data_IF_330802782427
#
_entry.id   IF_330802782427
#
_cell.length_a   1.000
_cell.length_b   1.000
_cell.length_c   1.000
_cell.angle_alpha   90.00
_cell.angle_beta   90.00
_cell.angle_gamma   90.00
#
_symmetry.space_group_name_H-M   'P 1'
#
loop_
_entity.id
_entity.type
_entity.pdbx_description
1 polymer ?
#
# COMPACT_ATOMS: atom_id res chain seq x y z
N UNK A 1 -29.48 29.21 -18.82
CA UNK A 1 -28.06 29.56 -19.46
C UNK A 1 -27.22 28.64 -18.82
N UNK A 2 -26.69 27.44 -19.89
CA UNK A 2 -25.75 26.18 -18.99
C UNK A 2 -24.97 26.99 -18.44
N UNK A 3 -24.03 26.38 -17.49
CA UNK A 3 -22.51 26.79 -16.88
C UNK A 3 -22.16 25.76 -17.54
N UNK A 4 -21.21 25.79 -18.83
CA UNK A 4 -19.61 25.61 -19.44
C UNK A 4 -18.28 25.64 -18.15
N UNK A 5 -18.07 24.06 -18.48
CA UNK A 5 -16.65 23.96 -17.36
C UNK A 5 -15.44 23.66 -18.41
N UNK A 6 -14.54 25.01 -17.75
CA UNK A 6 -13.46 25.25 -18.23
C UNK A 6 -12.13 24.09 -17.77
N UNK A 7 -11.69 23.39 -18.55
CA UNK A 7 -10.63 22.69 -17.83
C UNK A 7 -9.16 23.32 -17.88
N UNK A 8 -8.76 23.09 -16.60
CA UNK A 8 -7.92 23.65 -15.89
C UNK A 8 -6.89 22.77 -16.64
N UNK A 9 -5.83 24.13 -17.34
CA UNK A 9 -4.20 23.72 -17.98
C UNK A 9 -3.40 22.98 -17.05
N UNK A 10 -3.57 23.73 -15.65
CA UNK A 10 -2.60 22.94 -14.43
C UNK A 10 -2.47 22.18 -14.14
N UNK A 11 -2.35 20.88 -14.66
CA UNK A 11 -2.08 19.78 -14.16
C UNK A 11 -0.81 19.60 -13.12
N UNK A 12 -0.58 19.68 -11.74
CA UNK A 12 0.17 19.86 -11.48
C UNK A 12 1.13 18.52 -11.54
N UNK A 13 2.32 18.52 -11.99
CA UNK A 13 3.37 17.50 -12.78
C UNK A 13 2.97 16.35 -10.84
N UNK A 14 2.59 15.66 -11.22
CA UNK A 14 2.88 14.31 -10.94
C UNK A 14 3.97 13.98 -10.78
N UNK A 15 5.06 14.42 -9.44
CA UNK A 15 6.66 13.40 -9.50
C UNK A 15 6.45 12.13 -9.50
N UNK A 16 7.04 11.67 -10.63
CA UNK A 16 6.80 10.46 -11.41
C UNK A 16 7.64 9.17 -10.64
N UNK A 17 8.17 9.91 -9.23
CA UNK A 17 9.55 9.33 -8.39
C UNK A 17 8.16 8.74 -6.72
N UNK A 18 8.21 7.57 -6.88
CA UNK A 18 7.79 6.87 -5.69
C UNK A 18 9.10 6.89 -4.62
N UNK A 19 9.33 8.29 -3.84
CA UNK A 19 10.48 8.43 -2.78
C UNK A 19 9.77 7.34 -1.47
N UNK A 20 10.99 6.32 -1.47
CA UNK A 20 10.27 5.39 -0.50
C UNK A 20 10.90 5.67 0.75
N UNK A 21 11.45 6.60 0.85
CA UNK A 21 11.77 7.15 2.23
C UNK A 21 11.84 8.39 3.02
N UNK A 22 11.51 8.77 4.11
CA UNK A 22 11.14 10.37 4.63
C UNK A 22 12.32 10.92 4.47
N UNK A 23 13.30 10.35 4.53
CA UNK A 23 14.67 10.91 3.94
C UNK A 23 14.51 11.44 2.56
N UNK A 24 14.34 11.17 1.85
CA UNK A 24 14.58 10.69 0.16
C UNK A 24 13.61 12.31 -0.29
N UNK A 25 12.24 12.24 0.64
CA UNK A 25 10.87 13.09 0.34
C UNK A 25 11.43 14.37 0.75
N UNK A 26 11.99 14.55 2.00
CA UNK A 26 12.96 15.98 2.38
C UNK A 26 14.00 16.50 1.92
N UNK A 27 14.86 15.36 0.83
CA UNK A 27 15.69 15.71 -0.54
C UNK A 27 15.33 16.14 -1.49
N UNK A 28 13.92 15.76 -2.28
CA UNK A 28 12.91 16.16 -3.30
C UNK A 28 12.65 18.15 -2.50
N UNK A 29 12.00 18.03 -1.34
CA UNK A 29 11.66 19.10 -1.06
C UNK A 29 12.85 20.11 -1.18
N UNK A 30 13.86 19.94 -0.69
CA UNK A 30 15.11 20.41 -0.45
C UNK A 30 15.42 20.87 -1.98
N UNK A 31 15.52 20.05 -3.05
CA UNK A 31 15.64 20.16 -4.25
C UNK A 31 14.66 21.26 -4.79
N UNK A 32 13.61 21.39 -4.83
CA UNK A 32 12.08 21.93 -5.17
C UNK A 32 12.86 23.54 -4.59
N UNK A 33 12.94 23.64 -3.28
CA UNK A 33 12.93 24.94 -2.87
C UNK A 33 14.33 25.84 -3.33
N UNK A 34 15.57 24.63 -3.71
CA UNK A 34 16.55 25.35 -4.07
C UNK A 34 16.69 25.78 -5.58
N UNK A 35 15.34 24.98 -6.40
CA UNK A 35 14.58 25.66 -7.88
C UNK A 35 13.94 26.71 -7.96
N UNK A 36 13.15 26.85 -7.07
CA UNK A 36 12.34 28.04 -6.58
C UNK A 36 13.53 29.64 -6.59
N UNK A 37 14.64 28.86 -5.62
CA UNK A 37 15.55 29.87 -5.11
C UNK A 37 15.96 30.48 -6.38
N UNK A 38 16.87 29.94 -7.06
CA UNK A 38 17.33 29.86 -8.49
C UNK A 38 16.10 30.86 -9.76
N UNK A 39 14.60 30.00 -9.57
CA UNK A 39 13.85 31.07 -10.25
C UNK A 39 13.72 32.46 -10.08
N UNK A 40 13.87 32.89 -8.48
CA UNK A 40 13.70 34.10 -8.18
C UNK A 40 14.92 35.08 -8.23
N UNK A 41 16.24 34.26 -8.88
CA UNK A 41 17.71 34.80 -9.52
C UNK A 41 17.25 35.18 -10.76
N UNK A 42 16.34 35.01 -11.41
CA UNK A 42 16.22 35.41 -12.73
C UNK A 42 17.12 34.56 -13.38
N UNK A 43 16.67 33.06 -13.09
CA UNK A 43 17.40 32.09 -13.95
C UNK A 43 16.19 31.24 -14.74
N UNK A 44 17.25 31.50 -16.18
CA UNK A 44 16.13 30.95 -17.15
C UNK A 44 15.93 29.19 -16.74
N UNK A 45 15.02 28.47 -16.94
CA UNK A 45 15.02 27.18 -17.00
C UNK A 45 16.62 26.51 -17.78
N UNK A 46 16.79 26.55 -18.60
CA UNK A 46 17.95 25.80 -19.56
C UNK A 46 19.05 26.35 -19.00
N UNK A 47 19.09 27.49 -18.44
CA UNK A 47 20.58 28.00 -17.42
C UNK A 47 20.23 27.25 -15.91
N UNK A 48 19.20 26.72 -15.15
CA UNK A 48 19.23 26.30 -14.15
C UNK A 48 19.52 24.73 -13.94
N UNK A 49 19.18 24.15 -15.67
CA UNK A 49 19.33 22.85 -15.87
C UNK A 49 21.21 22.51 -16.17
N UNK A 50 21.70 23.71 -16.52
CA UNK A 50 23.36 23.73 -17.26
C UNK A 50 23.69 23.89 -15.39
N UNK A 51 23.38 24.38 -14.81
CA UNK A 51 23.39 24.76 -13.42
C UNK A 51 23.69 23.54 -12.64
N UNK A 52 22.66 23.15 -12.45
CA UNK A 52 21.97 21.32 -12.06
C UNK A 52 23.17 20.21 -12.21
N UNK A 53 23.47 20.21 -14.02
CA UNK A 53 23.92 18.99 -14.26
C UNK A 53 25.68 19.51 -14.08
N UNK A 54 26.33 20.52 -13.93
CA UNK A 54 27.71 20.80 -13.59
C UNK A 54 27.56 20.70 -12.40
N UNK A 55 26.90 20.99 -11.27
CA UNK A 55 27.01 20.66 -9.77
C UNK A 55 27.10 18.55 -9.48
N UNK A 56 26.19 18.13 -10.64
CA UNK A 56 26.28 16.43 -10.57
C UNK A 56 27.30 16.07 -11.30
N UNK A 57 28.12 16.64 -12.18
CA UNK A 57 29.59 15.96 -13.12
C UNK A 57 28.81 15.89 -14.10
N UNK A 58 27.94 15.80 -14.28
CA UNK A 58 27.29 15.37 -15.45
C UNK A 58 27.73 15.77 -16.97
N UNK A 59 27.46 16.70 -17.22
CA UNK A 59 27.56 17.72 -18.20
C UNK A 59 28.57 17.36 -19.09
N UNK A 60 30.26 16.48 -18.71
CA UNK A 60 30.92 16.28 -20.15
C UNK A 60 30.32 15.05 -20.70
N UNK A 61 29.46 14.25 -20.41
CA UNK A 61 28.88 13.25 -20.88
C UNK A 61 27.74 13.83 -21.88
N UNK A 62 27.29 14.59 -21.81
CA UNK A 62 25.57 15.03 -22.52
C UNK A 62 25.73 16.09 -23.53
N UNK A 63 26.41 17.05 -23.56
CA UNK A 63 26.67 18.08 -23.79
C UNK A 63 27.80 18.63 -25.07
N UNK A 64 27.32 18.11 -26.58
CA UNK A 64 28.54 18.39 -27.35
C UNK A 64 28.64 20.10 -27.49
N UNK A 65 28.35 20.76 -26.66
CA UNK A 65 29.23 22.15 -26.48
C UNK A 65 30.39 21.87 -26.66
N UNK A 66 31.06 23.65 -27.31
CA UNK A 66 32.83 23.21 -27.11
C UNK A 66 33.14 23.91 -25.53
N UNK A 67 33.81 23.70 -24.94
CA UNK A 67 34.25 24.00 -23.72
C UNK A 67 34.54 25.39 -23.07
N UNK A 68 34.62 26.44 -23.64
CA UNK A 68 34.87 27.51 -24.33
C UNK A 68 33.65 28.02 -23.65
N UNK A 69 32.85 27.98 -25.00
CA UNK A 69 31.24 28.21 -24.41
C UNK A 69 30.57 28.09 -23.27
N UNK A 70 30.60 26.91 -23.03
CA UNK A 70 30.36 26.36 -21.71
C UNK A 70 31.02 26.93 -20.50
N UNK A 71 32.12 27.01 -20.87
CA UNK A 71 32.68 28.08 -19.74
C UNK A 71 32.02 29.53 -19.54
N UNK A 72 31.77 30.29 -20.64
CA UNK A 72 31.48 31.49 -20.53
C UNK A 72 29.76 31.94 -20.26
N UNK A 73 29.28 30.49 -20.45
CA UNK A 73 27.78 31.07 -19.98
C UNK A 73 27.71 30.36 -18.68
N UNK A 74 28.98 29.49 -17.90
CA UNK A 74 28.82 29.22 -16.35
C UNK A 74 29.65 30.64 -16.12
N UNK A 75 29.95 31.00 -16.25
CA UNK A 75 30.47 32.88 -15.98
C UNK A 75 29.51 33.66 -15.82
N UNK A 76 29.19 33.73 -16.80
CA UNK A 76 27.50 34.66 -16.84
C UNK A 76 26.40 34.34 -15.86
N UNK A 77 26.52 32.80 -16.22
CA UNK A 77 24.99 32.32 -14.42
C UNK A 77 25.78 32.71 -13.35
N UNK A 78 26.94 32.56 -12.86
CA UNK A 78 27.65 32.69 -11.43
C UNK A 78 27.42 33.92 -11.37
N UNK A 79 28.10 35.24 -11.90
CA UNK A 79 27.89 36.29 -12.06
C UNK A 79 25.99 36.68 -11.78
N UNK A 80 25.13 36.44 -12.74
CA UNK A 80 24.15 36.84 -11.99
C UNK A 80 23.60 36.43 -10.62
N UNK A 81 23.82 35.05 -10.26
CA UNK A 81 23.71 34.56 -9.06
C UNK A 81 24.11 35.43 -7.87
N UNK A 82 25.67 36.09 -8.09
CA UNK A 82 26.39 36.87 -7.37
C UNK A 82 25.58 38.10 -7.15
N UNK A 83 25.29 39.19 -8.01
CA UNK A 83 24.36 39.59 -8.27
C UNK A 83 23.15 39.78 -7.15
N UNK A 84 22.54 38.60 -7.31
CA UNK A 84 21.08 38.57 -6.47
C UNK A 84 21.53 38.22 -5.25
N UNK A 85 22.36 37.26 -5.08
CA UNK A 85 23.18 37.34 -3.28
C UNK A 85 23.23 38.71 -2.63
N UNK A 86 23.78 39.85 -3.69
CA UNK A 86 24.30 41.27 -3.05
C UNK A 86 22.85 42.13 -2.83
N UNK A 87 21.77 41.72 -3.75
CA UNK A 87 20.66 42.66 -3.56
C UNK A 87 19.87 41.68 -2.76
N UNK A 88 20.01 40.57 -2.31
CA UNK A 88 19.46 39.64 -0.82
C UNK A 88 19.96 40.72 0.14
N UNK A 89 21.27 41.16 0.17
CA UNK A 89 22.26 40.96 1.71
C UNK A 89 22.09 42.39 1.67
N UNK A 90 21.94 42.97 0.65
CA UNK A 90 21.17 44.85 0.56
C UNK A 90 20.42 44.92 1.47
N UNK A 91 19.05 44.34 0.67
CA UNK A 91 17.86 44.39 1.07
C UNK A 91 17.66 43.75 2.62
N UNK A 92 18.49 42.73 3.14
CA UNK A 92 18.46 42.37 4.85
C UNK A 92 19.18 43.71 5.87
N UNK A 93 19.84 44.28 5.06
CA UNK A 93 20.37 45.97 5.89
C UNK A 93 19.63 46.75 6.29
N UNK A 94 19.17 47.21 5.00
CA UNK A 94 18.20 48.43 5.23
C UNK A 94 17.00 47.70 5.91
N UNK A 95 16.23 46.30 6.21
CA UNK A 95 15.61 46.05 6.94
C UNK A 95 15.56 45.88 8.58
N UNK A 96 17.00 45.76 8.86
CA UNK A 96 17.27 46.17 9.66
C UNK A 96 17.21 47.52 10.49
N UNK A 97 17.46 48.40 9.71
CA UNK A 97 16.86 49.96 10.57
C UNK A 97 15.84 50.31 10.85
N UNK A 98 14.34 49.52 9.58
CA UNK A 98 13.30 49.60 10.02
C UNK A 98 12.95 49.01 11.21
N UNK A 99 13.90 48.27 11.66
CA UNK A 99 13.27 46.99 12.80
C UNK A 99 13.52 47.54 14.61
N UNK A 100 14.45 48.52 14.27
CA UNK A 100 15.09 49.25 15.66
C UNK A 100 13.84 50.36 15.63
N UNK A 101 12.59 50.74 15.06
CA UNK A 101 11.89 52.20 15.14
C UNK A 101 10.35 51.55 15.46
N UNK A 102 10.14 49.96 15.26
CA UNK A 102 8.76 49.49 15.22
C UNK A 102 8.29 49.33 16.80
N UNK A 103 9.48 48.55 17.53
CA UNK A 103 9.76 48.07 18.79
C UNK A 103 9.26 48.78 20.03
N UNK A 104 8.59 50.23 19.47
CA UNK A 104 7.96 51.19 20.23
C UNK A 104 6.60 51.30 20.23
N UNK A 105 6.18 50.74 19.50
CA UNK A 105 4.63 51.09 19.18
C UNK A 105 3.62 49.31 19.03
N UNK A 106 3.91 48.30 19.64
CA UNK A 106 3.59 46.89 19.96
C UNK A 106 2.64 46.79 20.54
N UNK A 107 1.59 47.39 20.77
CA UNK A 107 0.42 46.94 21.15
C UNK A 107 -0.56 47.16 20.67
N UNK A 108 -1.47 46.06 19.94
CA UNK A 108 -2.45 45.93 19.02
C UNK A 108 -2.00 46.45 17.47
N UNK A 109 -1.39 45.16 16.65
CA UNK A 109 -1.32 45.07 15.32
C UNK A 109 -1.70 43.72 15.23
N UNK A 110 -2.79 43.41 14.32
CA UNK A 110 -3.56 42.35 13.91
C UNK A 110 -3.06 41.53 13.52
N UNK A 111 -2.87 40.06 13.79
CA UNK A 111 -2.19 38.65 13.45
C UNK A 111 -3.03 38.69 11.73
N UNK A 112 -2.54 38.40 10.67
CA UNK A 112 -3.20 37.81 9.53
C UNK A 112 -3.91 36.72 9.66
N UNK A 113 -3.95 35.35 10.43
CA UNK A 113 -4.28 33.95 10.47
C UNK A 113 -4.92 33.66 11.49
N UNK A 114 -5.39 34.72 12.10
CA UNK A 114 -7.04 34.69 13.30
C UNK A 114 -8.20 33.63 12.59
N UNK A 115 -7.51 32.89 11.85
CA UNK A 115 -9.30 31.92 11.72
C UNK A 115 -10.63 32.11 12.15
N UNK A 116 -10.09 32.07 13.35
CA UNK A 116 -11.33 31.55 14.92
C UNK A 116 -11.14 32.85 16.05
N UNK A 117 -12.19 33.54 16.00
CA UNK A 117 -12.34 34.32 16.99
C UNK A 117 -11.80 34.23 18.37
N UNK A 118 -11.38 35.04 19.15
CA UNK A 118 -10.59 34.84 20.60
C UNK A 118 -11.24 33.86 21.45
N UNK A 119 -12.41 33.68 21.93
CA UNK A 119 -13.38 33.18 22.59
C UNK A 119 -13.35 31.60 22.03
N UNK A 120 -12.69 31.06 21.17
CA UNK A 120 -12.45 29.74 20.39
C UNK A 120 -11.59 28.73 20.96
N UNK A 121 -12.24 27.62 21.05
CA UNK A 121 -11.67 26.94 22.67
C UNK A 121 -10.35 26.43 21.70
N UNK A 122 -9.80 26.69 20.62
CA UNK A 122 -8.86 26.28 20.00
C UNK A 122 -7.52 27.01 20.10
N UNK A 123 -7.65 28.37 21.16
CA UNK A 123 -6.73 29.07 21.50
C UNK A 123 -6.53 28.64 23.27
N UNK A 124 -7.41 27.28 23.29
CA UNK A 124 -6.97 27.27 24.68
C UNK A 124 -6.46 25.32 24.52
N UNK A 125 -5.55 25.07 23.58
CA UNK A 125 -5.39 23.64 23.08
C UNK A 125 -4.34 23.22 24.30
N UNK A 126 -3.58 23.93 24.76
CA UNK A 126 -2.61 23.78 25.84
C UNK A 126 -3.30 23.27 27.22
N UNK A 127 -4.21 23.99 27.07
CA UNK A 127 -5.20 23.90 28.80
C UNK A 127 -6.00 22.75 28.76
N UNK A 128 -6.53 22.29 27.75
CA UNK A 128 -7.23 20.92 26.89
C UNK A 128 -6.43 19.73 26.94
N UNK A 129 -5.10 20.39 26.46
CA UNK A 129 -4.20 19.13 26.45
C UNK A 129 -3.43 18.58 27.69
N UNK A 130 -3.39 19.46 28.80
CA UNK A 130 -3.21 19.18 29.74
C UNK A 130 -4.13 18.62 30.93
N UNK A 131 -5.20 19.05 30.31
CA UNK A 131 -6.68 18.40 31.19
C UNK A 131 -7.34 17.33 30.97
N UNK A 132 -6.81 16.92 29.52
CA UNK A 132 -6.86 15.39 29.03
C UNK A 132 -5.83 14.85 29.40
N UNK A 133 -4.62 14.96 28.82
CA UNK A 133 -3.22 14.15 28.43
C UNK A 133 -2.50 14.23 30.36
N UNK A 134 -2.77 15.14 31.03
CA UNK A 134 -1.64 15.63 32.62
C UNK A 134 -1.26 14.09 33.19
N UNK A 135 -2.34 13.50 33.10
CA UNK A 135 -1.97 12.03 33.83
C UNK A 135 -1.30 11.47 32.88
N UNK A 136 -0.96 11.21 31.65
CA UNK A 136 0.34 10.60 31.20
C UNK A 136 1.94 11.55 31.26
N UNK A 137 1.77 12.50 31.51
CA UNK A 137 2.91 13.21 31.79
C UNK A 137 3.25 13.06 33.03
N UNK A 138 4.58 12.20 32.84
CA UNK A 138 5.50 11.65 33.91
C UNK A 138 5.23 11.29 35.56
N UNK A 139 4.73 12.13 36.06
CA UNK A 139 4.75 11.89 37.74
C UNK A 139 3.63 11.30 38.66
N UNK A 140 2.92 10.79 37.59
CA UNK A 140 1.75 9.37 38.28
C UNK A 140 2.15 7.96 38.11
N UNK A 141 3.40 8.13 37.13
CA UNK A 141 3.42 7.07 36.45
C UNK A 141 3.92 5.60 37.80
N UNK A 142 3.47 5.39 38.17
CA UNK A 142 3.95 4.28 39.63
C UNK A 142 5.63 3.32 39.27
N UNK A 143 6.18 3.72 39.83
CA UNK A 143 7.46 3.08 39.58
C UNK A 143 7.58 1.64 39.56
N UNK A 144 8.28 0.83 38.26
CA UNK A 144 8.68 -0.14 37.75
C UNK A 144 8.27 -1.35 38.80
N UNK A 145 8.89 -1.17 39.93
CA UNK A 145 8.96 -1.93 40.72
C UNK A 145 7.30 -2.42 41.71
N UNK A 146 6.85 -0.92 41.82
CA UNK A 146 5.16 -1.38 42.43
C UNK A 146 4.58 -1.87 41.19
N UNK A 147 4.93 -1.55 40.16
CA UNK A 147 4.19 -2.41 38.73
C UNK A 147 4.01 -3.85 39.00
N UNK A 148 5.28 -4.25 38.91
CA UNK A 148 5.60 -5.52 38.46
C UNK A 148 4.76 -6.07 40.41
N UNK A 149 4.88 -5.58 41.45
CA UNK A 149 3.97 -6.24 42.76
C UNK A 149 2.73 -6.44 42.11
N UNK A 150 2.12 -5.21 41.61
CA UNK A 150 0.05 -5.37 41.17
C UNK A 150 0.93 -6.11 40.34
N UNK A 151 1.13 -6.44 39.34
CA UNK A 151 1.31 -7.77 38.26
C UNK A 151 0.64 -8.94 39.05
N UNK A 152 2.03 -9.04 39.72
CA UNK A 152 1.89 -10.59 40.54
C UNK A 152 0.56 -10.98 41.30
N UNK A 153 0.74 -9.36 42.41
CA UNK A 153 -0.86 -9.87 42.92
C UNK A 153 -1.88 -9.82 42.12
N UNK A 154 -2.37 -9.51 41.38
CA UNK A 154 -3.06 -9.66 40.17
C UNK A 154 -3.28 -11.38 39.65
N UNK A 155 -1.83 -11.54 39.45
CA UNK A 155 -1.98 -12.60 38.64
C UNK A 155 -1.97 -13.95 39.77
N UNK A 156 -1.65 -13.79 41.19
CA UNK A 156 -2.03 -14.38 41.93
C UNK A 156 -3.58 -14.94 42.12
N UNK A 157 -4.24 -13.37 41.97
CA UNK A 157 -5.98 -13.48 42.38
C UNK A 157 -6.42 -14.04 41.14
N UNK A 158 -6.20 -13.94 39.76
CA UNK A 158 -6.82 -14.35 38.41
C UNK A 158 -6.80 -16.51 38.88
N UNK A 159 -5.32 -16.45 39.29
CA UNK A 159 -5.22 -18.14 39.53
C UNK A 159 -6.22 -18.46 41.00
N UNK A 160 -6.22 -17.69 41.97
CA UNK A 160 -7.00 -18.35 42.84
C UNK A 160 -8.65 -18.31 42.06
N UNK A 161 -8.84 -17.12 41.31
CA UNK A 161 -10.73 -17.35 40.81
C UNK A 161 -11.08 -18.59 39.66
N UNK A 162 -9.58 -18.57 38.74
CA UNK A 162 -9.74 -19.84 38.38
C UNK A 162 -9.88 -21.19 38.66
N UNK A 163 -8.75 -21.25 40.16
CA UNK A 163 -9.39 -22.51 41.05
C UNK A 163 -10.38 -22.66 41.39
N UNK A 164 -11.34 -21.65 41.76
CA UNK A 164 -12.88 -21.89 42.40
C UNK A 164 -13.34 -21.83 41.30
N UNK A 165 -13.33 -21.84 40.45
CA UNK A 165 -14.20 -21.97 38.74
C UNK A 165 -13.92 -23.21 38.79
N UNK A 166 -12.67 -24.21 38.62
CA UNK A 166 -12.74 -25.46 38.79
C UNK A 166 -13.66 -26.20 39.64
N UNK A 167 -13.14 -26.06 41.24
CA UNK A 167 -14.01 -26.34 42.16
C UNK A 167 -15.48 -26.09 42.11
N UNK A 168 -16.26 -25.68 41.51
CA UNK A 168 -17.38 -25.44 40.90
C UNK A 168 -18.02 -26.17 39.77
N UNK A 169 -17.74 -27.17 39.29
CA UNK A 169 -18.33 -27.96 38.11
C UNK A 169 -19.80 -27.55 37.92
N UNK A 170 -19.81 -26.27 37.66
CA UNK A 170 -20.80 -25.59 36.99
C UNK A 170 -20.82 -25.35 35.40
N UNK A 171 -21.30 -26.72 35.03
CA UNK A 171 -21.78 -26.55 33.44
C UNK A 171 -22.18 -25.11 32.75
N UNK A 172 -21.69 -24.25 31.83
CA UNK A 172 -22.19 -23.26 31.88
C UNK A 172 -23.20 -23.56 30.57
N UNK A 173 -24.70 -23.21 31.33
CA UNK A 173 -26.04 -22.87 29.92
C UNK A 173 -25.45 -22.02 29.34
N UNK A 174 -26.61 -22.20 28.13
CA UNK A 174 -25.73 -21.14 26.77
C UNK A 174 -26.29 -20.02 27.15
N UNK A 175 -25.83 -18.83 27.89
CA UNK A 175 -26.27 -17.41 27.97
C UNK A 175 -25.34 -16.42 27.32
N UNK A 176 -25.88 -15.92 26.38
CA UNK A 176 -25.56 -14.62 25.37
C UNK A 176 -24.61 -13.83 26.20
N UNK A 177 -23.36 -13.84 26.31
CA UNK A 177 -22.50 -13.47 25.90
C UNK A 177 -20.89 -13.31 26.26
N UNK A 178 -20.32 -13.93 25.35
CA UNK A 178 -18.78 -14.45 25.15
C UNK A 178 -18.13 -13.15 25.78
N UNK A 179 -17.49 -13.37 26.82
CA UNK A 179 -16.24 -12.81 27.36
C UNK A 179 -14.83 -13.22 26.67
N UNK A 180 -14.41 -12.27 25.18
CA UNK A 180 -13.51 -12.44 24.50
C UNK A 180 -12.07 -12.26 25.78
N UNK A 181 -11.42 -13.87 26.38
CA UNK A 181 -10.37 -13.51 26.77
C UNK A 181 -8.80 -13.80 26.18
N UNK A 182 -8.68 -12.79 25.05
CA UNK A 182 -7.79 -12.35 24.28
C UNK A 182 -7.42 -11.18 23.85
N UNK A 183 -6.38 -10.82 23.60
CA UNK A 183 -6.03 -9.39 22.91
C UNK A 183 -6.14 -10.02 21.30
N UNK A 184 -6.86 -9.21 20.54
CA UNK A 184 -7.31 -9.53 18.90
C UNK A 184 -6.13 -9.57 17.89
N UNK A 185 -5.01 -8.85 18.50
CA UNK A 185 -3.43 -9.26 17.67
C UNK A 185 -2.62 -10.27 17.86
N UNK A 186 -2.84 -11.27 19.08
CA UNK A 186 -2.06 -12.26 19.24
C UNK A 186 -2.54 -13.65 17.75
N UNK A 187 -1.72 -13.43 16.72
CA UNK A 187 -1.42 -14.55 15.91
C UNK A 187 -0.94 -16.00 16.42
N UNK A 188 -1.78 -16.66 16.44
CA UNK A 188 -0.89 -18.08 17.02
C UNK A 188 -0.83 -19.01 16.24
N UNK A 189 0.75 -19.51 15.99
CA UNK A 189 0.74 -20.44 15.15
C UNK A 189 0.73 -21.81 15.70
N UNK A 190 -0.04 -22.53 15.13
CA UNK A 190 -0.85 -24.00 15.72
C UNK A 190 -0.40 -25.05 14.48
N UNK A 191 0.19 -25.60 15.08
CA UNK A 191 -0.22 -26.97 14.66
C UNK A 191 -1.51 -27.73 14.83
N UNK A 192 -2.23 -28.37 13.47
CA UNK A 192 -3.34 -28.80 14.08
C UNK A 192 -3.58 -30.54 13.60
N UNK A 193 -3.29 -31.21 14.78
CA UNK A 193 -3.62 -32.56 14.66
C UNK A 193 -5.28 -32.73 13.87
N UNK A 194 -5.37 -34.02 13.57
CA UNK A 194 -6.92 -34.00 13.22
C UNK A 194 -7.66 -34.49 14.00
N UNK A 195 -8.81 -33.77 13.74
CA UNK A 195 -10.13 -34.54 14.31
C UNK A 195 -11.11 -34.24 13.01
N UNK A 196 -11.85 -35.21 12.60
CA UNK A 196 -12.93 -35.17 12.13
C UNK A 196 -14.10 -34.68 12.70
N UNK A 197 -14.85 -34.21 12.05
CA UNK A 197 -16.32 -34.29 12.06
C UNK A 197 -17.28 -33.57 10.92
N UNK A 198 -17.70 -34.40 9.74
CA UNK A 198 -19.02 -33.99 8.87
C UNK A 198 -20.14 -33.68 9.83
N UNK A 199 -20.99 -32.45 9.31
CA UNK A 199 -22.47 -31.89 9.15
C UNK A 199 -22.59 -31.03 8.14
N UNK A 200 -23.55 -31.42 7.49
CA UNK A 200 -24.03 -30.73 6.19
C UNK A 200 -25.32 -30.00 6.63
N UNK A 201 -25.56 -28.87 6.88
CA UNK A 201 -26.53 -28.26 6.82
C UNK A 201 -26.40 -27.14 6.11
N UNK A 202 -27.61 -27.60 5.05
CA UNK A 202 -28.18 -26.50 4.15
C UNK A 202 -28.84 -25.28 4.47
N UNK A 203 -28.43 -23.92 4.74
CA UNK A 203 -28.74 -22.97 5.02
C UNK A 203 -29.06 -21.85 3.78
N UNK A 204 -30.80 -22.18 3.68
CA UNK A 204 -31.09 -21.22 2.23
C UNK A 204 -30.97 -19.63 2.55
N UNK A 205 -29.75 -19.02 2.03
CA UNK A 205 -29.52 -17.99 2.64
C UNK A 205 -30.75 -16.99 2.37
N UNK A 206 -31.02 -16.26 3.20
CA UNK A 206 -31.95 -15.16 3.45
C UNK A 206 -30.65 -14.05 2.82
N UNK A 207 -31.33 -13.01 1.98
CA UNK A 207 -30.43 -12.33 0.65
C UNK A 207 -30.44 -10.90 1.89
N UNK A 208 -29.52 -11.02 2.55
CA UNK A 208 -28.97 -9.58 3.37
C UNK A 208 -28.88 -8.68 2.76
N UNK A 209 -29.41 -7.12 2.87
CA UNK A 209 -28.86 -6.25 1.85
C UNK A 209 -28.10 -5.40 2.85
N UNK A 210 -26.73 -5.57 2.12
CA UNK A 210 -25.64 -4.94 2.86
C UNK A 210 -24.74 -4.58 1.82
N UNK A 211 -23.77 -3.46 2.16
CA UNK A 211 -22.99 -3.31 1.38
C UNK A 211 -22.03 -4.54 0.65
N UNK A 212 -21.57 -4.53 -0.42
CA UNK A 212 -20.85 -5.68 -1.20
C UNK A 212 -19.56 -5.87 -0.44
N UNK A 213 -19.29 -6.88 0.25
CA UNK A 213 -17.85 -7.32 0.99
C UNK A 213 -16.80 -6.96 0.10
N UNK A 214 -16.25 -6.32 0.84
CA UNK A 214 -14.70 -5.77 0.24
C UNK A 214 -13.92 -6.65 -0.15
N UNK A 215 -13.15 -7.00 -1.13
CA UNK A 215 -12.38 -7.57 -1.05
C UNK A 215 -10.75 -6.60 -0.76
N UNK A 216 -10.07 -7.82 0.53
CA UNK A 216 -9.08 -7.36 0.87
C UNK A 216 -7.71 -7.92 -0.06
N UNK A 217 -6.47 -7.49 -0.49
CA UNK A 217 -5.28 -7.89 -0.18
C UNK A 217 -4.00 -7.55 0.39
N UNK A 218 -3.04 -7.98 0.16
CA UNK A 218 -1.93 -7.98 0.80
C UNK A 218 -0.39 -8.15 -0.07
N UNK A 219 0.47 -7.48 0.53
CA UNK A 219 1.86 -7.75 -0.29
C UNK A 219 2.76 -8.58 0.21
N UNK A 220 3.12 -10.12 -0.73
CA UNK A 220 4.43 -10.85 -0.95
C UNK A 220 4.85 -10.45 -1.59
N UNK A 221 6.41 -10.98 -0.93
CA UNK A 221 7.66 -10.74 -2.66
C UNK A 221 7.01 -10.34 -3.58
N UNK A 222 7.20 -8.97 -2.86
CA UNK A 222 6.58 -8.16 -4.40
C UNK A 222 5.58 -7.59 -5.09
N UNK A 223 4.57 -8.69 -4.99
CA UNK A 223 3.35 -9.12 -5.86
C UNK A 223 2.10 -8.70 -4.75
N UNK A 224 1.49 -8.16 -5.41
CA UNK A 224 -0.24 -8.00 -4.80
C UNK A 224 -0.69 -9.35 -5.02
N UNK A 225 -1.10 -9.70 -3.79
CA UNK A 225 -2.21 -10.81 -3.68
C UNK A 225 -3.36 -10.68 -2.74
N UNK A 226 -4.50 -11.41 -3.40
CA UNK A 226 -5.69 -11.16 -2.94
C UNK A 226 -6.19 -12.26 -2.03
N UNK A 227 -6.70 -11.74 -0.35
CA UNK A 227 -7.57 -12.66 0.37
C UNK A 227 -8.70 -12.44 0.11
N UNK A 228 -9.17 -14.21 0.58
CA UNK A 228 -9.98 -14.87 0.74
C UNK A 228 -10.68 -15.11 2.17
N UNK A 229 -11.88 -14.88 2.30
CA UNK A 229 -12.58 -15.77 3.50
C UNK A 229 -12.83 -17.06 3.62
N UNK A 230 -12.20 -17.63 4.79
CA UNK A 230 -11.91 -19.18 4.90
C UNK A 230 -13.17 -19.84 5.04
N UNK A 231 -13.56 -20.83 3.76
CA UNK A 231 -14.95 -21.63 3.76
C UNK A 231 -15.23 -22.25 5.53
N UNK A 232 -14.10 -22.50 5.65
CA UNK A 232 -14.62 -23.46 7.48
C UNK A 232 -14.48 -22.30 8.33
N UNK A 233 -13.90 -21.27 8.38
CA UNK A 233 -13.86 -19.91 9.46
C UNK A 233 -14.27 -18.55 8.67
N UNK A 234 -15.39 -18.51 9.40
CA UNK A 234 -16.46 -17.11 8.71
C UNK A 234 -15.02 -15.74 9.12
N UNK A 235 -14.51 -15.71 10.10
CA UNK A 235 -13.36 -14.58 10.16
C UNK A 235 -11.93 -14.60 9.84
N UNK A 236 -11.77 -15.99 9.19
CA UNK A 236 -9.96 -15.79 8.87
C UNK A 236 -10.11 -15.50 7.24
N UNK A 237 -8.95 -15.17 7.01
CA UNK A 237 -8.72 -14.61 5.06
C UNK A 237 -7.26 -15.90 4.89
N UNK A 238 -7.58 -16.35 4.35
CA UNK A 238 -6.37 -17.16 3.27
C UNK A 238 -6.19 -16.55 2.14
N UNK A 239 -4.59 -16.46 2.00
CA UNK A 239 -4.05 -15.95 0.88
C UNK A 239 -4.23 -16.82 -0.39
N UNK A 240 -5.36 -16.39 -1.54
CA UNK A 240 -5.10 -17.48 -2.88
C UNK A 240 -4.18 -17.11 -3.33
N UNK A 241 -3.33 -18.44 -3.93
CA UNK A 241 -2.98 -17.99 -5.61
C UNK A 241 -3.34 -18.06 -6.76
N UNK A 242 -4.61 -18.70 -6.95
CA UNK A 242 -5.47 -18.15 -8.29
C UNK A 242 -6.80 -17.88 -7.57
N UNK A 243 -6.97 -16.55 -8.11
CA UNK A 243 -7.97 -15.68 -8.21
C UNK A 243 -8.71 -15.54 -9.67
N UNK A 244 -9.70 -15.91 -9.80
CA UNK A 244 -10.75 -15.54 -10.92
C UNK A 244 -11.05 -13.87 -11.18
N UNK A 245 -10.46 -13.43 -12.27
CA UNK A 245 -10.71 -11.66 -11.93
C UNK A 245 -11.90 -11.66 -11.69
N UNK A 246 -12.02 -10.95 -11.08
CA UNK A 246 -13.88 -10.65 -10.83
C UNK A 246 -13.81 -8.97 -11.47
N UNK A 247 -12.82 -8.56 -11.42
CA UNK A 247 -12.57 -7.11 -11.67
C UNK A 247 -11.55 -6.92 -13.01
N UNK A 248 -11.40 -5.72 -13.78
CA UNK A 248 -10.84 -5.40 -15.21
C UNK A 248 -9.40 -5.04 -14.28
N UNK A 249 -9.09 -4.53 -13.49
CA UNK A 249 -7.68 -4.64 -12.77
C UNK A 249 -6.98 -5.61 -12.34
N UNK A 250 -7.72 -6.66 -11.77
CA UNK A 250 -7.63 -8.07 -11.62
C UNK A 250 -6.83 -8.74 -12.96
N UNK A 251 -7.68 -9.08 -14.44
CA UNK A 251 -7.31 -8.97 -15.19
C UNK A 251 -5.69 -8.95 -15.53
N UNK A 252 -5.62 -6.87 -15.61
CA UNK A 252 -4.41 -7.11 -15.60
C UNK A 252 -3.12 -7.48 -15.24
N UNK A 253 -3.64 -7.92 -13.60
CA UNK A 253 -2.57 -8.19 -12.75
C UNK A 253 -2.09 -9.72 -13.17
N UNK A 254 -2.96 -10.61 -13.64
CA UNK A 254 -3.24 -12.09 -14.59
C UNK A 254 -2.23 -11.75 -15.59
N UNK A 255 -2.14 -11.17 -16.64
CA UNK A 255 -1.50 -10.27 -17.66
C UNK A 255 0.20 -10.55 -17.36
N UNK A 256 0.05 -10.04 -16.17
CA UNK A 256 1.53 -9.65 -15.67
C UNK A 256 2.37 -11.11 -14.94
N UNK A 257 1.49 -12.19 -14.88
CA UNK A 257 1.97 -13.17 -14.49
C UNK A 257 2.01 -14.47 -15.69
N UNK A 258 1.83 -13.93 -17.25
CA UNK A 258 1.99 -14.38 -18.53
C UNK A 258 3.80 -14.62 -18.50
N UNK A 259 4.38 -15.89 -19.24
CA UNK A 259 4.88 -15.31 -19.58
C UNK A 259 5.07 -15.46 -21.66
N UNK A 260 6.05 -14.28 -21.84
CA UNK A 260 5.72 -15.04 -23.60
C UNK A 260 6.39 -15.84 -24.12
N UNK A 261 5.79 -16.52 -25.38
CA UNK A 261 6.81 -17.83 -25.73
C UNK A 261 7.88 -17.83 -25.65
N UNK A 262 8.72 -16.45 -26.16
CA UNK A 262 10.27 -16.60 -26.05
C UNK A 262 10.96 -16.93 -24.84
N UNK A 263 10.35 -15.97 -24.01
CA UNK A 263 10.75 -16.42 -22.47
C UNK A 263 10.41 -18.37 -22.27
N UNK A 264 9.67 -18.67 -22.49
CA UNK A 264 9.31 -20.01 -22.19
C UNK A 264 9.84 -20.81 -22.74
N UNK A 265 10.42 -20.74 -24.16
CA UNK A 265 11.36 -21.62 -24.74
C UNK A 265 12.56 -21.31 -24.22
N UNK A 266 12.62 -20.33 -23.46
CA UNK A 266 14.58 -20.25 -22.93
C UNK A 266 14.36 -21.04 -21.85
N UNK A 267 13.32 -21.47 -20.93
CA UNK A 267 13.62 -22.65 -19.84
C UNK A 267 13.85 -23.96 -20.46
N UNK A 268 14.64 -25.10 -20.19
CA UNK A 268 15.33 -26.30 -20.57
C UNK A 268 13.99 -27.14 -20.42
N UNK A 269 12.90 -27.27 -19.56
CA UNK A 269 11.90 -27.80 -19.49
C UNK A 269 10.53 -27.54 -20.68
N UNK A 270 11.17 -26.36 -21.08
CA UNK A 270 9.76 -26.08 -22.41
C UNK A 270 10.63 -25.95 -23.98
N UNK A 271 11.91 -25.82 -24.23
CA UNK A 271 12.61 -25.86 -25.39
C UNK A 271 11.91 -26.34 -26.29
N UNK A 272 11.05 -28.13 -26.45
CA UNK A 272 10.71 -28.37 -27.40
C UNK A 272 9.19 -28.16 -27.34
N UNK A 273 8.62 -26.68 -26.72
CA UNK A 273 7.24 -26.75 -26.91
C UNK A 273 7.09 -26.32 -28.07
N UNK A 274 5.22 -26.43 -28.79
CA UNK A 274 4.94 -26.45 -29.92
C UNK A 274 3.65 -26.17 -29.85
N UNK A 275 2.99 -25.59 -29.96
CA UNK A 275 1.00 -25.62 -29.95
C UNK A 275 0.66 -26.66 -30.83
N UNK A 276 -0.06 -27.70 -30.43
CA UNK A 276 -0.69 -28.86 -31.44
C UNK A 276 -1.47 -28.05 -32.33
N UNK A 277 -1.90 -29.06 -32.69
CA UNK A 277 -3.24 -28.63 -33.84
C UNK A 277 -4.77 -28.38 -32.52
N UNK A 278 -5.59 -27.67 -33.08
CA UNK A 278 -6.26 -27.15 -31.74
C UNK A 278 -7.66 -28.50 -31.94
N UNK A 279 -7.80 -28.87 -30.89
CA UNK A 279 -8.27 -29.51 -29.99
C UNK A 279 -9.38 -29.32 -28.90
N UNK A 280 -10.91 -29.82 -29.19
CA UNK A 280 -11.56 -30.11 -27.81
C UNK A 280 -10.96 -30.34 -26.14
N UNK A 281 -9.90 -31.28 -26.55
CA UNK A 281 -9.16 -31.48 -25.28
C UNK A 281 -8.14 -30.58 -24.98
N UNK A 282 -7.64 -29.87 -24.04
CA UNK A 282 -6.63 -29.21 -23.86
C UNK A 282 -5.75 -30.25 -22.52
N UNK A 283 -4.41 -30.41 -22.86
CA UNK A 283 -3.24 -30.86 -22.20
C UNK A 283 -2.48 -30.17 -21.60
N UNK A 284 -2.77 -30.04 -19.61
CA UNK A 284 -2.11 -29.20 -19.05
C UNK A 284 -0.52 -30.23 -18.31
N UNK A 285 0.22 -29.68 -18.68
CA UNK A 285 1.77 -30.03 -17.89
C UNK A 285 2.32 -29.15 -16.88
N UNK A 286 3.06 -29.71 -15.89
CA UNK A 286 3.64 -28.47 -15.04
C UNK A 286 2.85 -28.03 -14.44
N UNK A 287 1.77 -28.77 -13.87
CA UNK A 287 0.84 -28.28 -12.59
C UNK A 287 1.89 -28.58 -11.24
N UNK A 288 1.66 -27.68 -10.14
CA UNK A 288 2.17 -27.90 -9.06
C UNK A 288 1.50 -28.75 -7.86
N UNK A 289 2.21 -29.89 -7.43
CA UNK A 289 1.76 -30.81 -6.52
C UNK A 289 0.60 -30.39 -5.36
N UNK A 290 1.04 -29.01 -5.10
CA UNK A 290 0.12 -28.34 -4.22
C UNK A 290 -1.58 -28.54 -4.61
N UNK A 291 -1.33 -28.57 -5.98
CA UNK A 291 -2.52 -27.96 -6.69
C UNK A 291 -4.02 -28.48 -6.54
N UNK A 292 -5.53 -28.11 -6.17
CA UNK A 292 -5.95 -28.96 -6.13
C UNK A 292 -7.39 -28.83 -7.24
N UNK A 293 -8.02 -29.97 -7.88
CA UNK A 293 -8.86 -30.04 -8.75
C UNK A 293 -9.84 -28.80 -8.74
N UNK A 294 -10.11 -27.93 -7.63
CA UNK A 294 -10.89 -27.10 -7.47
C UNK A 294 -10.42 -25.81 -7.90
N UNK A 295 -9.67 -25.76 -7.68
CA UNK A 295 -8.55 -24.55 -7.94
C UNK A 295 -8.18 -24.57 -9.25
N UNK A 296 -7.74 -25.65 -10.06
CA UNK A 296 -8.24 -25.25 -11.20
C UNK A 296 -9.29 -25.50 -12.09
N UNK A 297 -10.48 -26.01 -11.43
CA UNK A 297 -11.48 -25.47 -11.62
C UNK A 297 -12.22 -23.96 -11.80
N UNK A 298 -11.38 -23.46 -10.76
CA UNK A 298 -11.64 -21.45 -10.80
C UNK A 298 -11.17 -21.02 -11.87
N UNK A 299 -10.19 -21.61 -12.48
CA UNK A 299 -9.36 -21.19 -13.30
C UNK A 299 -9.69 -21.27 -14.94
N UNK A 300 -10.54 -22.35 -14.71
CA UNK A 300 -11.38 -22.50 -15.89
C UNK A 300 -12.94 -21.79 -16.04
N UNK A 301 -13.27 -21.50 -15.14
CA UNK A 301 -14.56 -20.95 -15.20
C UNK A 301 -15.14 -19.83 -15.88
N UNK A 302 -14.20 -19.13 -16.05
CA UNK A 302 -13.90 -17.78 -16.47
C UNK A 302 -14.52 -18.02 -17.88
N UNK A 303 -13.83 -18.94 -18.83
CA UNK A 303 -14.89 -19.77 -20.28
C UNK A 303 -15.91 -19.92 -20.08
N UNK A 304 -16.20 -20.67 -19.20
CA UNK A 304 -18.05 -21.23 -19.32
C UNK A 304 -19.28 -19.98 -18.93
N UNK A 305 -18.59 -18.83 -18.17
CA UNK A 305 -19.51 -17.55 -17.72
C UNK A 305 -20.24 -17.06 -19.65
N UNK A 306 -18.42 -17.01 -20.31
CA UNK A 306 -18.71 -16.36 -21.92
C UNK A 306 -19.53 -17.39 -22.48
N UNK A 307 -19.73 -18.68 -22.40
CA UNK A 307 -20.48 -19.65 -23.43
C UNK A 307 -21.46 -20.17 -22.73
N UNK A 308 -21.39 -20.64 -21.15
CA UNK A 308 -22.75 -20.66 -20.46
C UNK A 308 -22.14 -22.56 -20.27
N UNK A 309 -21.64 -22.86 -21.24
CA UNK A 309 -20.96 -24.44 -20.88
C UNK A 309 -19.89 -25.12 -19.94
N UNK A 310 -20.34 -26.39 -19.76
CA UNK A 310 -19.63 -27.04 -18.29
C UNK A 310 -18.17 -27.50 -18.98
N UNK A 311 -17.08 -26.92 -18.22
CA UNK A 311 -16.18 -27.29 -18.65
C UNK A 311 -15.84 -28.88 -17.60
N UNK A 312 -15.65 -29.81 -18.42
CA UNK A 312 -14.91 -31.10 -17.75
C UNK A 312 -13.20 -30.89 -17.40
N UNK A 313 -12.96 -31.32 -16.03
CA UNK A 313 -11.15 -31.27 -15.42
C UNK A 313 -11.37 -32.74 -14.95
N UNK A 314 -10.10 -33.00 -15.50
CA UNK A 314 -9.58 -33.87 -14.77
C UNK A 314 -7.81 -34.11 -14.47
N UNK A 315 -7.35 -34.05 -13.10
CA UNK A 315 -6.51 -33.72 -12.78
C UNK A 315 -5.69 -35.42 -12.45
N UNK A 316 -4.52 -35.64 -13.03
CA UNK A 316 -4.07 -36.69 -13.05
C UNK A 316 -3.09 -37.02 -11.85
N UNK A 317 -3.24 -37.96 -10.91
CA UNK A 317 -2.47 -38.80 -9.62
C UNK A 317 -1.70 -39.41 -9.75
N UNK A 318 -0.82 -39.49 -8.94
CA UNK A 318 0.45 -40.81 -8.66
C UNK A 318 1.89 -40.67 -9.77
N UNK A 319 2.23 -41.32 -10.48
CA UNK A 319 3.24 -41.13 -11.04
C UNK A 319 2.99 -40.10 -12.37
N UNK A 320 2.02 -39.45 -12.62
CA UNK A 320 1.34 -38.94 -13.63
C UNK A 320 1.34 -37.30 -13.26
N UNK A 321 1.44 -37.16 -11.77
CA UNK A 321 1.04 -36.29 -10.86
C UNK A 321 1.42 -34.65 -11.88
N UNK A 322 0.76 -33.32 -11.59
CA UNK A 322 1.42 -32.40 -12.54
C UNK A 322 0.88 -32.18 -13.81
N UNK A 323 -0.27 -33.26 -14.19
CA UNK A 323 -0.67 -33.24 -15.61
C UNK A 323 -2.10 -33.12 -15.50
N UNK A 324 -3.13 -32.37 -16.26
CA UNK A 324 -4.10 -32.52 -16.17
C UNK A 324 -4.64 -32.32 -17.60
N UNK A 325 -6.17 -32.90 -17.57
CA UNK A 325 -6.92 -32.51 -18.77
C UNK A 325 -8.32 -31.85 -18.59
N UNK A 326 -8.15 -31.38 -19.49
CA UNK A 326 -9.59 -29.98 -19.58
C UNK A 326 -10.65 -30.25 -21.12
N UNK A 327 -11.67 -30.57 -20.65
CA UNK A 327 -12.11 -31.03 -22.13
C UNK A 327 -13.71 -29.76 -21.94
N UNK A 328 -13.13 -29.21 -23.32
CA UNK A 328 -14.18 -28.34 -23.54
C UNK A 328 -15.38 -28.72 -24.46
N UNK A 329 -16.63 -28.37 -24.71
CA UNK A 329 -18.33 -28.88 -25.12
C UNK A 329 -17.19 -28.10 -26.91
N UNK A 330 -17.21 -26.75 -26.94
CA UNK A 330 -16.83 -26.63 -28.24
C UNK A 330 -15.26 -26.62 -28.50
N UNK A 331 -14.51 -27.03 -30.15
CA UNK A 331 -13.41 -26.55 -30.64
C UNK A 331 -12.54 -25.24 -30.89
N UNK A 332 -14.12 -24.10 -30.76
CA UNK A 332 -13.49 -22.86 -31.50
C UNK A 332 -12.53 -22.04 -30.30
N UNK A 333 -13.15 -22.36 -28.76
CA UNK A 333 -12.53 -22.09 -27.77
C UNK A 333 -10.77 -21.48 -27.72
N UNK A 334 -10.30 -22.86 -28.12
CA UNK A 334 -8.85 -22.96 -28.11
C UNK A 334 -8.24 -22.25 -28.76
N UNK A 335 -8.43 -21.92 -30.32
CA UNK A 335 -7.85 -21.29 -31.30
C UNK A 335 -7.43 -19.69 -31.65
N UNK A 336 -8.85 -18.92 -30.13
CA UNK A 336 -8.04 -17.86 -29.86
C UNK A 336 -7.28 -17.10 -28.12
N UNK A 337 -6.64 -18.64 -28.38
CA UNK A 337 -5.75 -18.71 -26.74
C UNK A 337 -4.16 -19.15 -27.33
N UNK A 338 -4.34 -19.75 -27.91
CA UNK A 338 -2.92 -20.21 -28.36
C UNK A 338 -2.38 -19.30 -29.47
#
# INVERSE_FOLDING_TARGET
MPKEFVKASDVLPITTFGVSSLKEFQKAEQCVQFIEYLKKADLTDEEIKLFLDNEKGVLSQHTKIEANILKDKLRTLYNKLNQFEESIKSQSIQNNDDKAKIQAKSEEINDPFKLYPSNHPIHRLNELEESLFAHLKHDTIMPITKRRKLLRRLERKKERVMAQQQQLDLKPSPSTSSFKSGSLWDVKYGNTVTTNNSDKDNEIQRKIFGPKPQTMYTIKDKKIVRLEPDKNKKDEYCMVDIVVPQNKAEEKLLEGTKMSLEDIKSIDRFKDYQPGKPSKVLYLKNIAASVTEDELSLLFKQFEQENGMPVELRLLSGRMRGQAFVKFTSEFIINYYT
#
